data_IF_487433607717
#
_entry.id   IF_487433607717
#
_cell.length_a   1.000
_cell.length_b   1.000
_cell.length_c   1.000
_cell.angle_alpha   90.00
_cell.angle_beta   90.00
_cell.angle_gamma   90.00
#
_symmetry.space_group_name_H-M   'P 1'
#
loop_
_entity.id
_entity.type
_entity.pdbx_description
1 polymer ?
#
# COMPACT_ATOMS: atom_id res chain seq x y z
N UNK A 1 35.90 5.24 10.53
CA UNK A 1 35.26 4.13 9.69
C UNK A 1 33.53 3.94 9.74
N UNK A 2 32.99 4.89 8.21
CA UNK A 2 31.96 4.63 7.97
C UNK A 2 31.03 3.06 7.79
N UNK A 3 30.16 2.48 8.21
CA UNK A 3 29.92 1.42 8.04
C UNK A 3 29.30 1.56 7.00
N UNK A 4 29.34 0.12 5.89
CA UNK A 4 28.66 0.19 4.79
C UNK A 4 27.38 0.57 4.56
N UNK A 5 27.11 1.77 4.11
CA UNK A 5 25.85 1.85 3.54
C UNK A 5 24.69 0.80 2.85
N UNK A 6 24.25 0.58 3.38
CA UNK A 6 22.84 -0.47 3.01
C UNK A 6 22.09 0.74 2.00
N UNK A 7 22.33 0.52 0.54
CA UNK A 7 21.30 1.35 0.24
C UNK A 7 19.82 0.66 0.06
N UNK A 8 19.01 1.51 -0.20
CA UNK A 8 17.24 1.54 0.10
C UNK A 8 17.23 0.82 -1.11
N UNK A 9 17.02 -0.82 -1.14
CA UNK A 9 16.62 -1.27 -2.35
C UNK A 9 14.74 -0.51 -2.90
N UNK A 10 15.47 0.37 -3.95
CA UNK A 10 14.69 1.05 -4.64
C UNK A 10 13.28 0.10 -4.95
N UNK A 11 11.66 0.57 -4.91
CA UNK A 11 11.07 -0.86 -5.18
C UNK A 11 9.85 0.48 -6.00
N UNK A 12 9.90 0.86 -7.23
CA UNK A 12 8.60 1.59 -8.00
C UNK A 12 7.16 1.32 -7.35
N UNK A 13 6.83 0.00 -7.39
CA UNK A 13 5.84 -0.43 -6.68
C UNK A 13 5.17 0.57 -5.46
N UNK A 14 6.43 0.58 -4.81
CA UNK A 14 6.15 1.86 -3.23
C UNK A 14 5.51 2.69 -3.78
N UNK A 15 4.95 3.30 -5.10
CA UNK A 15 4.13 4.39 -5.65
C UNK A 15 2.41 3.73 -5.48
N UNK A 16 2.05 2.32 -5.75
CA UNK A 16 1.08 1.65 -5.62
C UNK A 16 0.76 1.69 -4.07
N UNK A 17 1.66 1.66 -3.47
CA UNK A 17 1.91 1.37 -1.78
C UNK A 17 1.77 2.62 -1.27
N UNK A 18 1.82 3.45 -2.08
CA UNK A 18 2.17 4.41 -1.11
C UNK A 18 0.18 5.65 -1.08
N UNK A 19 0.02 4.77 -2.57
CA UNK A 19 -1.23 5.97 -2.88
C UNK A 19 -2.70 4.60 -2.50
N UNK A 20 -2.28 3.32 -3.01
CA UNK A 20 -2.96 2.54 -2.39
C UNK A 20 -4.18 2.31 -3.91
N UNK A 21 -3.62 2.74 -5.22
CA UNK A 21 -4.38 2.39 -6.24
C UNK A 21 -3.26 2.69 -7.81
N UNK A 22 -3.61 2.18 -8.99
CA UNK A 22 -2.86 2.87 -9.59
C UNK A 22 -2.77 3.83 -10.36
N UNK A 23 -3.96 4.77 -10.13
CA UNK A 23 -3.75 6.17 -10.61
C UNK A 23 -3.01 6.85 -9.45
N UNK A 24 -3.36 6.94 -8.55
CA UNK A 24 -2.54 7.77 -7.46
C UNK A 24 -0.98 7.49 -7.76
N UNK A 25 -0.64 6.13 -8.02
CA UNK A 25 0.69 5.81 -8.08
C UNK A 25 1.48 6.05 -9.28
N UNK A 26 0.25 6.92 -10.21
CA UNK A 26 1.10 7.54 -11.61
C UNK A 26 1.29 9.06 -11.09
N UNK A 27 0.42 9.32 -10.43
CA UNK A 27 0.75 10.57 -10.29
C UNK A 27 2.17 10.72 -9.30
N UNK A 28 2.08 10.00 -8.33
CA UNK A 28 3.18 10.02 -7.15
C UNK A 28 4.47 9.74 -7.90
N UNK A 29 4.24 8.93 -8.79
CA UNK A 29 5.19 8.22 -9.76
C UNK A 29 5.63 9.48 -11.11
N UNK A 30 4.85 10.75 -11.54
CA UNK A 30 5.12 11.68 -11.76
C UNK A 30 5.79 12.67 -11.19
N UNK A 31 5.19 12.87 -9.74
CA UNK A 31 5.84 14.11 -8.76
C UNK A 31 7.38 13.49 -8.27
N UNK A 32 7.78 12.48 -7.63
CA UNK A 32 9.08 11.89 -7.58
C UNK A 32 10.05 12.13 -9.23
N UNK A 33 9.06 11.98 -10.33
CA UNK A 33 10.42 12.13 -11.00
C UNK A 33 10.18 13.54 -11.71
N UNK A 34 9.35 14.36 -11.20
CA UNK A 34 9.87 15.73 -11.59
C UNK A 34 10.78 16.17 -10.02
N UNK A 35 10.55 16.08 -9.02
CA UNK A 35 11.64 16.53 -7.80
C UNK A 35 12.86 15.62 -8.31
N UNK A 36 12.85 14.36 -8.79
CA UNK A 36 13.97 13.77 -9.08
C UNK A 36 14.95 14.00 -10.34
N UNK A 37 14.51 15.14 -11.08
CA UNK A 37 14.44 16.04 -12.21
C UNK A 37 15.37 17.47 -11.98
N UNK A 38 14.12 18.06 -10.70
CA UNK A 38 14.67 19.66 -10.30
C UNK A 38 16.45 18.71 -9.18
N UNK A 39 16.48 18.15 -8.97
CA UNK A 39 17.98 17.51 -8.36
C UNK A 39 18.98 17.75 -9.62
N UNK A 40 18.61 17.42 -10.45
CA UNK A 40 19.98 16.93 -11.36
C UNK A 40 20.10 18.20 -12.12
N UNK A 41 19.01 18.84 -12.39
CA UNK A 41 18.63 19.79 -14.04
C UNK A 41 17.57 21.35 -12.80
N UNK A 42 18.72 21.92 -11.94
CA UNK A 42 17.74 22.59 -11.32
C UNK A 42 17.36 24.17 -12.61
N UNK A 43 15.96 24.32 -11.98
CA UNK A 43 15.18 25.52 -12.90
C UNK A 43 14.42 24.23 -13.90
N UNK A 44 14.61 23.33 -13.63
CA UNK A 44 13.03 22.08 -14.23
C UNK A 44 11.76 22.94 -13.72
N UNK A 45 10.84 23.11 -14.65
CA UNK A 45 9.15 23.33 -14.37
C UNK A 45 8.35 21.93 -14.80
N UNK A 46 8.05 21.76 -13.63
CA UNK A 46 6.41 21.34 -13.97
C UNK A 46 5.52 21.72 -14.82
N UNK A 47 4.83 21.09 -15.31
CA UNK A 47 3.31 21.17 -16.41
C UNK A 47 2.21 21.05 -15.44
N UNK A 48 1.84 22.10 -14.97
CA UNK A 48 0.31 22.19 -14.46
C UNK A 48 -0.47 21.12 -15.02
N UNK A 49 -1.48 20.10 -15.13
CA UNK A 49 -2.54 19.74 -15.82
C UNK A 49 -3.92 20.66 -16.35
N UNK A 50 -3.63 20.96 -17.32
CA UNK A 50 -4.78 21.16 -18.43
C UNK A 50 -5.27 20.65 -19.22
N UNK A 51 -6.25 20.32 -19.59
CA UNK A 51 -7.11 19.48 -20.58
C UNK A 51 -6.18 20.18 -21.88
N UNK A 52 -4.67 18.99 -22.37
CA UNK A 52 -4.69 19.60 -23.66
C UNK A 52 -2.95 19.59 -23.35
N UNK A 53 -2.03 19.31 -22.12
CA UNK A 53 -0.64 19.51 -21.95
C UNK A 53 0.45 18.83 -23.25
N UNK A 54 -0.04 17.64 -24.22
CA UNK A 54 0.84 17.91 -25.33
C UNK A 54 2.11 17.04 -25.05
N UNK A 55 1.59 15.84 -23.63
CA UNK A 55 2.69 14.68 -23.17
C UNK A 55 4.35 15.63 -22.49
N UNK A 56 4.27 16.20 -21.84
CA UNK A 56 5.16 17.29 -21.77
C UNK A 56 4.91 16.88 -19.97
N UNK A 57 5.29 16.47 -19.03
CA UNK A 57 5.45 16.10 -17.53
C UNK A 57 6.26 17.35 -16.85
N UNK A 58 7.41 17.55 -17.26
CA UNK A 58 8.79 18.39 -16.68
C UNK A 58 9.39 18.85 -18.03
N UNK A 59 9.67 20.11 -18.14
CA UNK A 59 10.59 20.51 -18.81
C UNK A 59 11.80 21.49 -18.21
N UNK A 60 13.29 21.11 -19.30
CA UNK A 60 14.03 22.27 -18.46
C UNK A 60 14.59 23.02 -19.82
N UNK A 61 14.67 24.54 -19.30
CA UNK A 61 15.27 25.35 -20.66
C UNK A 61 14.21 26.80 -20.59
N UNK A 62 13.86 26.88 -22.12
CA UNK A 62 13.25 28.01 -22.32
C UNK A 62 11.89 27.54 -23.48
N UNK A 63 11.03 28.37 -23.02
CA UNK A 63 9.54 27.47 -24.36
C UNK A 63 9.58 28.78 -25.54
N UNK A 64 10.99 29.94 -25.23
CA UNK A 64 10.70 30.71 -26.51
C UNK A 64 12.17 29.94 -27.20
N UNK A 65 13.01 28.98 -27.34
CA UNK A 65 14.33 28.50 -27.83
C UNK A 65 13.97 27.08 -27.43
N UNK A 66 14.95 25.99 -26.80
CA UNK A 66 15.19 24.83 -26.74
C UNK A 66 14.77 24.33 -25.44
N UNK A 67 14.24 23.46 -25.34
CA UNK A 67 13.78 22.75 -23.90
C UNK A 67 13.79 21.07 -24.13
N UNK A 68 14.67 20.44 -22.88
CA UNK A 68 14.78 18.77 -22.51
C UNK A 68 13.07 18.78 -21.81
N UNK A 69 12.62 17.72 -22.67
CA UNK A 69 11.67 17.31 -21.93
C UNK A 69 11.48 15.70 -20.87
N UNK A 70 10.69 15.88 -20.23
CA UNK A 70 10.50 14.60 -19.35
C UNK A 70 9.35 14.00 -19.49
N UNK A 71 8.76 12.84 -19.62
CA UNK A 71 7.96 12.24 -19.52
C UNK A 71 7.60 10.84 -18.17
N UNK A 72 6.83 10.78 -17.88
CA UNK A 72 6.31 10.16 -16.59
C UNK A 72 5.31 8.65 -17.63
N UNK A 73 5.40 7.89 -17.66
CA UNK A 73 4.72 6.65 -17.64
C UNK A 73 4.82 5.94 -16.55
N UNK A 74 3.82 5.55 -15.68
CA UNK A 74 3.48 4.27 -14.88
C UNK A 74 3.13 3.48 -15.17
N UNK A 75 4.03 2.60 -15.99
CA UNK A 75 4.31 1.08 -16.36
C UNK A 75 5.00 -0.08 -16.03
N UNK A 76 3.58 -0.37 -15.09
CA UNK A 76 4.28 -1.46 -13.57
C UNK A 76 3.11 -2.61 -14.22
N UNK A 77 3.79 -3.96 -14.32
CA UNK A 77 5.62 -4.25 -13.74
C UNK A 77 6.24 -4.29 -14.51
N UNK A 78 5.78 -4.08 -16.16
CA UNK A 78 6.52 -4.19 -17.30
C UNK A 78 5.99 -3.25 -18.75
N UNK A 79 7.21 -3.13 -19.43
CA UNK A 79 6.28 -1.79 -20.69
C UNK A 79 5.94 -3.10 -21.22
N UNK A 80 4.95 -3.36 -21.84
CA UNK A 80 4.17 -4.11 -22.46
C UNK A 80 3.46 -3.77 -24.16
N UNK A 81 3.26 -4.58 -24.94
CA UNK A 81 3.01 -4.31 -26.69
C UNK A 81 1.78 -2.97 -26.56
N UNK A 82 1.00 -2.92 -26.09
CA UNK A 82 -0.07 -2.01 -25.54
C UNK A 82 0.31 -0.67 -25.13
N UNK A 83 1.31 -0.63 -24.55
CA UNK A 83 2.23 0.63 -24.03
C UNK A 83 2.90 1.63 -25.38
N UNK A 84 3.26 0.47 -26.11
CA UNK A 84 3.77 1.22 -27.53
C UNK A 84 3.47 2.30 -28.41
N UNK A 85 1.94 2.15 -28.42
CA UNK A 85 0.72 3.41 -28.90
C UNK A 85 0.75 4.33 -27.93
N UNK A 86 0.89 4.24 -26.62
CA UNK A 86 1.15 5.26 -25.94
C UNK A 86 2.07 6.07 -25.85
N UNK A 87 3.43 5.40 -25.63
CA UNK A 87 4.95 6.30 -26.19
C UNK A 87 4.56 6.85 -27.26
N UNK A 88 4.24 6.08 -28.76
CA UNK A 88 4.51 7.00 -29.63
C UNK A 88 3.05 8.47 -30.14
N UNK A 89 1.90 7.80 -29.39
CA UNK A 89 0.78 9.45 -29.19
C UNK A 89 1.26 10.15 -28.09
N UNK A 90 2.10 9.79 -27.16
CA UNK A 90 3.19 10.76 -26.33
C UNK A 90 4.18 11.75 -26.78
N UNK A 91 4.87 11.31 -27.55
CA UNK A 91 6.08 11.52 -28.29
C UNK A 91 5.75 12.58 -29.52
N UNK A 92 4.70 12.12 -30.39
CA UNK A 92 3.95 12.82 -30.95
C UNK A 92 3.38 13.95 -30.80
N UNK A 93 2.31 13.95 -29.43
CA UNK A 93 1.24 15.00 -28.85
C UNK A 93 2.65 16.27 -28.68
N UNK A 94 4.35 15.65 -27.89
CA UNK A 94 5.48 16.78 -27.51
C UNK A 94 5.77 17.33 -28.85
N UNK A 95 5.81 16.50 -29.85
CA UNK A 95 6.28 17.39 -31.20
C UNK A 95 5.24 18.54 -32.00
N UNK A 96 4.06 17.76 -32.00
CA UNK A 96 2.85 19.02 -31.69
C UNK A 96 2.90 20.11 -31.21
N UNK A 97 2.82 20.12 -30.03
CA UNK A 97 2.70 21.44 -28.98
C UNK A 97 3.87 22.16 -28.93
N UNK A 98 5.60 21.89 -29.63
CA UNK A 98 6.50 22.61 -29.51
C UNK A 98 6.07 23.37 -31.01
N UNK A 99 5.82 22.65 -32.36
CA UNK A 99 5.64 23.45 -33.77
C UNK A 99 4.44 24.15 -33.08
N UNK A 100 3.43 23.83 -32.66
CA UNK A 100 2.66 25.01 -32.20
C UNK A 100 2.56 26.28 -31.26
N UNK A 101 3.73 26.08 -30.62
CA UNK A 101 4.29 27.20 -29.65
C UNK A 101 5.91 27.67 -30.01
N UNK A 102 6.02 27.45 -31.14
CA UNK A 102 7.39 27.87 -31.65
C UNK A 102 8.54 27.36 -30.70
N UNK A 103 8.49 26.68 -30.34
CA UNK A 103 10.17 25.44 -29.54
C UNK A 103 10.51 24.86 -29.92
N UNK A 104 11.73 24.14 -29.82
CA UNK A 104 12.03 23.21 -30.19
C UNK A 104 12.51 22.55 -28.81
N UNK A 105 12.21 20.83 -29.14
CA UNK A 105 12.75 19.60 -27.92
C UNK A 105 13.86 19.39 -28.81
N UNK A 106 14.76 19.51 -28.28
CA UNK A 106 16.57 18.95 -27.92
C UNK A 106 16.55 17.61 -27.59
N UNK A 107 15.81 17.38 -26.63
CA UNK A 107 15.79 16.11 -25.91
C UNK A 107 14.82 15.75 -25.28
N UNK A 108 14.01 14.53 -25.57
CA UNK A 108 12.37 13.24 -25.04
C UNK A 108 13.32 12.84 -24.86
N UNK A 109 13.04 12.39 -22.73
CA UNK A 109 13.12 11.66 -21.93
C UNK A 109 11.64 10.96 -21.73
N UNK A 110 11.58 9.38 -21.83
CA UNK A 110 11.16 8.74 -21.33
C UNK A 110 11.38 8.58 -19.59
N UNK A 111 10.16 8.86 -18.85
CA UNK A 111 10.83 8.04 -17.40
C UNK A 111 9.62 6.94 -17.10
N UNK A 112 10.30 5.76 -17.00
CA UNK A 112 9.14 4.42 -16.67
C UNK A 112 9.85 3.67 -15.57
N UNK A 113 9.20 3.18 -14.73
CA UNK A 113 9.35 2.63 -12.93
C UNK A 113 9.97 1.11 -13.53
N UNK A 114 9.89 0.67 -14.53
CA UNK A 114 9.81 -0.75 -15.25
C UNK A 114 10.92 -1.15 -16.35
N UNK A 115 11.28 -2.36 -16.01
CA UNK A 115 12.33 -2.35 -17.87
C UNK A 115 11.35 -2.62 -18.65
N UNK A 116 11.92 -2.65 -19.87
CA UNK A 116 11.76 -3.34 -21.07
C UNK A 116 12.46 -4.73 -21.39
N UNK A 117 11.66 -5.91 -21.62
CA UNK A 117 11.90 -7.11 -22.28
C UNK A 117 12.71 -6.82 -23.33
N UNK A 118 13.61 -7.80 -24.12
CA UNK A 118 14.42 -7.49 -24.98
C UNK A 118 13.45 -7.64 -26.42
N UNK A 119 12.30 -7.97 -26.85
CA UNK A 119 11.50 -7.93 -28.01
C UNK A 119 11.32 -6.28 -27.50
N UNK A 120 11.24 -5.82 -26.52
CA UNK A 120 10.50 -4.86 -26.34
C UNK A 120 12.11 -3.37 -26.54
N UNK A 121 12.74 -3.46 -26.21
CA UNK A 121 14.28 -3.30 -26.40
C UNK A 121 14.15 -3.08 -27.65
N UNK A 122 14.60 -4.22 -28.22
CA UNK A 122 14.59 -4.19 -29.80
C UNK A 122 13.51 -2.99 -30.57
N UNK A 123 12.41 -2.76 -30.28
CA UNK A 123 10.91 -1.97 -30.88
C UNK A 123 11.67 -0.84 -30.83
N UNK A 124 12.10 -0.79 -28.95
CA UNK A 124 12.06 0.60 -28.76
C UNK A 124 13.48 1.40 -29.31
N UNK A 125 14.69 0.53 -29.90
CA UNK A 125 15.88 1.07 -30.09
C UNK A 125 15.84 1.12 -31.79
N UNK A 126 14.49 0.86 -32.18
CA UNK A 126 14.44 1.00 -33.92
C UNK A 126 13.39 2.35 -34.03
N UNK A 127 12.58 2.70 -33.14
CA UNK A 127 11.32 3.56 -32.98
C UNK A 127 12.26 4.52 -33.07
N UNK A 128 13.77 4.75 -31.91
CA UNK A 128 13.66 5.90 -30.89
C UNK A 128 14.55 6.32 -32.53
N UNK A 129 15.75 5.47 -33.23
CA UNK A 129 16.36 5.98 -33.63
C UNK A 129 15.69 6.38 -35.58
N UNK A 130 14.57 5.89 -35.61
CA UNK A 130 13.40 6.09 -36.73
C UNK A 130 13.31 8.06 -36.39
N UNK A 131 12.40 8.42 -35.13
CA UNK A 131 12.06 9.51 -35.00
C UNK A 131 13.02 10.29 -34.47
N UNK A 132 14.50 10.27 -33.94
CA UNK A 132 15.34 10.87 -34.07
C UNK A 132 16.06 11.38 -35.39
N UNK A 133 16.16 10.56 -36.50
CA UNK A 133 16.53 11.03 -37.67
C UNK A 133 15.03 12.08 -38.24
N UNK A 134 14.16 11.59 -38.01
CA UNK A 134 12.47 12.87 -38.50
C UNK A 134 12.64 13.92 -37.87
N UNK A 135 12.91 13.89 -36.65
CA UNK A 135 12.71 15.12 -35.61
C UNK A 135 13.75 16.15 -35.36
N UNK A 136 15.17 15.19 -35.41
CA UNK A 136 16.16 15.94 -35.07
C UNK A 136 16.72 16.55 -33.48
N UNK A 137 14.94 15.69 -32.51
CA UNK A 137 14.80 15.25 -31.54
C UNK A 137 15.89 14.06 -30.84
N UNK A 138 16.54 14.43 -29.76
CA UNK A 138 17.42 13.05 -28.98
C UNK A 138 16.36 12.61 -27.97
N UNK A 139 16.24 11.47 -27.97
CA UNK A 139 15.03 10.31 -27.46
C UNK A 139 15.92 9.53 -26.59
N UNK A 140 15.80 9.53 -25.10
CA UNK A 140 16.34 8.63 -24.17
C UNK A 140 15.23 8.08 -23.22
N UNK A 141 15.68 7.04 -22.62
CA UNK A 141 14.67 6.54 -21.49
C UNK A 141 15.37 6.49 -20.04
N UNK A 142 14.62 6.62 -18.90
CA UNK A 142 15.01 6.50 -17.66
C UNK A 142 13.98 5.58 -17.04
N UNK A 143 14.70 4.03 -17.55
CA UNK A 143 13.94 2.64 -16.93
C UNK A 143 14.07 2.79 -15.73
N UNK A 144 14.00 1.53 -14.95
CA UNK A 144 14.20 1.09 -13.72
C UNK A 144 15.70 0.84 -13.41
N UNK A 145 15.88 0.68 -14.39
CA UNK A 145 17.74 0.50 -13.79
C UNK A 145 18.17 2.47 -14.19
N UNK A 146 18.10 3.13 -15.03
CA UNK A 146 18.11 4.19 -15.07
C UNK A 146 17.67 5.12 -14.12
N UNK A 147 16.48 4.95 -13.38
CA UNK A 147 16.02 5.53 -12.41
C UNK A 147 16.61 5.22 -11.04
N UNK A 148 16.88 3.51 -10.79
CA UNK A 148 17.61 3.35 -9.59
C UNK A 148 18.96 3.91 -9.29
N UNK A 149 19.84 4.06 -10.49
CA UNK A 149 20.85 4.68 -10.42
C UNK A 149 20.63 5.86 -10.27
N UNK A 150 19.73 7.15 -10.53
CA UNK A 150 20.04 8.13 -10.24
C UNK A 150 19.76 8.41 -9.16
N UNK A 151 17.99 7.79 -8.33
CA UNK A 151 17.79 7.55 -6.84
C UNK A 151 18.85 7.06 -5.72
N UNK A 152 20.14 6.52 -6.34
CA UNK A 152 21.09 5.94 -5.29
C UNK A 152 22.39 6.66 -5.29
N UNK A 153 22.54 8.41 -6.14
CA UNK A 153 23.35 9.68 -6.09
C UNK A 153 22.94 9.97 -4.84
N UNK A 154 23.97 10.51 -3.76
CA UNK A 154 23.73 11.45 -2.53
C UNK A 154 22.72 12.80 -3.06
N UNK A 155 22.76 13.11 -4.01
CA UNK A 155 22.31 13.84 -4.28
C UNK A 155 20.67 13.78 -4.63
N UNK A 156 19.87 13.10 -4.89
CA UNK A 156 18.60 12.39 -4.40
C UNK A 156 18.40 11.85 -3.27
N UNK A 157 19.18 11.80 -2.56
CA UNK A 157 18.76 11.57 -0.84
C UNK A 157 17.52 12.19 -0.68
N UNK A 158 17.41 13.32 -0.77
CA UNK A 158 15.75 13.55 -0.50
C UNK A 158 14.90 13.39 -0.82
N UNK A 159 14.56 13.24 -2.10
CA UNK A 159 13.71 12.54 -3.07
C UNK A 159 13.93 10.76 -2.72
N UNK A 160 15.03 10.16 -2.58
CA UNK A 160 15.09 8.68 -2.18
C UNK A 160 14.27 8.86 -0.69
N UNK A 161 14.62 9.58 -0.01
CA UNK A 161 13.48 9.35 1.64
C UNK A 161 12.21 9.77 1.84
N UNK A 162 12.01 10.69 0.85
CA UNK A 162 10.30 10.84 0.56
C UNK A 162 9.49 9.72 0.32
N UNK A 163 10.47 8.95 -1.04
CA UNK A 163 9.24 7.99 -1.95
C UNK A 163 9.49 6.52 -0.98
N UNK A 164 10.87 6.77 -0.54
CA UNK A 164 11.12 4.75 -0.15
C UNK A 164 11.99 4.67 1.22
N UNK A 165 11.38 5.17 2.10
CA UNK A 165 12.38 5.36 3.77
C UNK A 165 12.69 3.87 4.10
N UNK A 166 13.86 4.06 4.67
CA UNK A 166 14.67 3.16 5.36
C UNK A 166 14.31 2.83 6.64
N UNK A 167 14.17 1.60 6.75
CA UNK A 167 13.63 1.00 8.10
C UNK A 167 14.25 1.04 9.15
N UNK A 168 15.01 2.03 9.67
CA UNK A 168 15.70 2.18 10.73
C UNK A 168 15.02 0.96 11.81
N UNK A 169 15.72 -0.12 11.99
CA UNK A 169 15.43 -0.73 13.16
C UNK A 169 15.46 0.03 14.73
N UNK A 170 14.83 0.26 15.12
CA UNK A 170 14.98 0.73 16.54
C UNK A 170 15.44 -0.59 17.76
N UNK A 171 16.51 -0.87 17.74
CA UNK A 171 16.98 -1.88 18.75
C UNK A 171 16.67 -1.23 20.53
N UNK A 172 15.55 -0.98 21.01
CA UNK A 172 15.28 -0.69 22.23
C UNK A 172 15.56 -2.44 23.26
N UNK A 173 16.54 -2.19 23.58
CA UNK A 173 16.97 -2.88 25.02
C UNK A 173 15.85 -2.54 25.97
N UNK A 174 15.47 -3.14 26.78
CA UNK A 174 14.82 -2.69 27.97
C UNK A 174 15.54 -1.97 28.87
N UNK A 175 15.40 -1.36 29.68
CA UNK A 175 15.94 -0.48 30.66
C UNK A 175 15.83 -1.68 32.09
N UNK A 176 17.16 -1.68 32.78
CA UNK A 176 17.30 -2.71 33.71
C UNK A 176 16.28 -2.00 35.00
N UNK A 177 15.46 -2.53 36.14
CA UNK A 177 14.88 -2.11 37.06
C UNK A 177 15.84 -1.61 38.35
N UNK A 178 15.85 -0.14 38.42
CA UNK A 178 16.40 -0.06 39.73
C UNK A 178 15.85 1.30 40.44
N UNK A 179 15.04 1.27 41.90
CA UNK A 179 14.24 1.85 42.71
C UNK A 179 14.83 3.19 42.87
N UNK A 180 14.59 4.21 43.26
CA UNK A 180 14.74 5.12 44.05
C UNK A 180 13.25 6.22 44.14
N UNK A 181 12.53 5.52 45.06
CA UNK A 181 11.91 7.08 45.86
C UNK A 181 11.76 8.76 45.83
N UNK A 182 10.45 9.17 46.04
CA UNK A 182 11.44 10.67 46.12
C UNK A 182 9.92 11.51 45.85
N UNK A 183 9.18 11.36 46.89
CA UNK A 183 8.33 13.02 46.66
C UNK A 183 8.68 14.03 46.98
N UNK A 184 8.21 14.90 46.84
CA UNK A 184 8.42 16.54 47.02
C UNK A 184 8.02 17.81 48.19
N UNK A 185 8.73 19.01 47.95
CA UNK A 185 7.75 19.95 48.36
C UNK A 185 7.74 20.98 47.55
N UNK A 186 6.93 21.40 47.30
CA UNK A 186 5.86 22.32 47.67
C UNK A 186 6.32 24.19 47.94
N UNK A 187 5.66 24.85 47.58
CA UNK A 187 5.88 26.54 47.77
C UNK A 187 6.44 27.39 46.76
N UNK A 188 5.79 28.01 46.18
CA UNK A 188 5.38 29.77 46.52
C UNK A 188 4.53 30.19 45.15
N UNK A 189 3.42 30.51 45.83
CA UNK A 189 2.55 31.23 44.95
C UNK A 189 2.64 32.88 45.08
N UNK A 190 2.15 33.38 43.49
CA UNK A 190 1.44 34.76 43.73
C UNK A 190 0.99 35.18 42.62
N UNK A 191 -0.44 35.66 43.48
CA UNK A 191 -1.46 35.93 42.41
C UNK A 191 -1.09 37.15 41.13
N UNK A 192 -2.01 37.00 40.27
CA UNK A 192 -2.17 38.49 39.87
C UNK A 192 -3.64 38.10 38.64
N UNK A 193 -4.36 38.94 38.76
CA UNK A 193 -5.62 39.48 37.70
C UNK A 193 -5.38 39.80 36.73
N UNK A 194 -6.32 39.92 35.42
CA UNK A 194 -6.79 41.19 34.59
C UNK A 194 -6.64 40.97 33.19
N UNK A 195 -8.22 41.20 32.61
CA UNK A 195 -8.72 41.69 31.33
C UNK A 195 -8.19 40.63 30.25
N UNK A 196 -9.16 39.88 29.58
CA UNK A 196 -9.92 40.16 28.48
C UNK A 196 -9.11 40.75 26.84
N UNK A 197 -9.21 39.88 26.57
CA UNK A 197 -8.94 40.64 24.89
C UNK A 197 -9.05 38.78 24.35
N UNK A 198 -9.56 38.93 22.79
CA UNK A 198 -10.10 38.24 22.21
C UNK A 198 -9.24 37.88 21.59
N UNK A 199 -8.48 36.29 21.28
CA UNK A 199 -8.42 36.04 19.57
C UNK A 199 -9.09 35.74 19.18
N UNK A 200 -9.17 36.74 17.83
CA UNK A 200 -10.17 36.29 16.70
C UNK A 200 -10.14 35.19 15.90
N UNK A 201 -10.91 33.61 16.53
CA UNK A 201 -11.01 32.28 16.08
C UNK A 201 -10.70 32.26 14.71
N UNK A 202 -9.82 31.31 14.06
CA UNK A 202 -9.60 31.19 12.64
C UNK A 202 -11.06 30.13 12.47
N UNK A 203 -11.50 30.22 11.52
CA UNK A 203 -12.53 29.67 11.37
C UNK A 203 -12.50 28.23 10.98
N UNK A 204 -12.82 27.84 12.27
CA UNK A 204 -13.18 25.77 12.18
C UNK A 204 -14.10 26.00 11.47
N UNK A 205 -13.39 25.68 10.13
CA UNK A 205 -14.10 24.56 8.95
C UNK A 205 -14.59 23.25 9.93
N UNK A 206 -15.62 23.30 9.82
CA UNK A 206 -16.05 21.26 10.51
C UNK A 206 -15.03 20.44 9.41
N UNK A 207 -14.23 20.21 10.28
CA UNK A 207 -13.39 19.22 9.29
C UNK A 207 -14.24 17.53 9.48
N UNK A 208 -14.57 17.07 8.12
CA UNK A 208 -15.75 15.60 8.12
C UNK A 208 -16.70 15.72 8.66
N UNK A 209 -17.84 16.60 8.09
CA UNK A 209 -18.98 15.64 7.54
C UNK A 209 -19.27 14.99 6.91
N UNK A 210 -20.18 14.08 6.71
CA UNK A 210 -20.47 12.59 6.17
C UNK A 210 -20.75 13.05 4.81
N UNK A 211 -21.15 14.32 4.25
CA UNK A 211 -21.24 14.31 2.64
C UNK A 211 -20.05 14.80 2.30
N UNK A 212 -18.99 15.31 2.47
CA UNK A 212 -17.83 15.59 2.27
C UNK A 212 -16.66 14.35 2.10
N UNK A 213 -16.99 13.95 1.03
CA UNK A 213 -15.47 12.62 0.51
C UNK A 213 -14.03 13.48 0.78
N UNK A 214 -13.35 12.36 1.75
CA UNK A 214 -12.39 12.88 1.78
C UNK A 214 -11.53 12.84 1.10
N UNK A 215 -9.83 13.05 0.50
CA UNK A 215 -8.98 12.44 -0.38
C UNK A 215 -8.01 11.91 0.44
N UNK A 216 -6.98 11.42 -0.08
CA UNK A 216 -5.47 10.87 -0.53
C UNK A 216 -4.57 12.31 0.37
N UNK A 217 -3.94 12.21 1.27
CA UNK A 217 -3.34 13.35 1.91
C UNK A 217 -4.36 14.44 2.63
N UNK A 218 -5.36 14.37 2.74
CA UNK A 218 -5.97 15.36 3.80
C UNK A 218 -5.77 14.52 5.42
N UNK A 219 -6.27 15.26 6.01
CA UNK A 219 -5.97 15.11 7.55
C UNK A 219 -7.76 14.90 8.21
N UNK A 220 -7.65 13.72 8.67
CA UNK A 220 -9.24 13.44 8.76
C UNK A 220 -9.51 12.96 10.67
N UNK A 221 -10.74 13.38 11.04
CA UNK A 221 -10.67 12.73 12.57
C UNK A 221 -11.35 11.65 12.49
N UNK A 222 -10.52 10.44 12.86
CA UNK A 222 -11.52 8.63 13.16
C UNK A 222 -10.69 8.74 14.28
N UNK A 223 -11.92 8.04 14.74
CA UNK A 223 -11.82 7.70 16.66
C UNK A 223 -11.47 8.50 17.13
N UNK A 224 -11.94 10.00 17.45
CA UNK A 224 -10.66 11.22 17.94
C UNK A 224 -9.40 11.48 18.21
N UNK A 225 -8.90 10.42 16.78
CA UNK A 225 -7.38 10.82 16.44
C UNK A 225 -7.33 11.69 15.21
N UNK A 226 -6.26 12.59 15.18
CA UNK A 226 -6.04 13.25 14.12
C UNK A 226 -5.05 11.95 12.98
N UNK A 227 -5.90 11.88 12.13
CA UNK A 227 -5.25 11.01 10.73
C UNK A 227 -4.91 11.45 9.75
N UNK A 228 -3.87 11.69 8.88
CA UNK A 228 -3.59 11.62 7.33
C UNK A 228 -3.71 10.20 6.68
N UNK A 229 -4.57 10.78 5.74
CA UNK A 229 -4.95 9.76 4.62
C UNK A 229 -4.16 9.04 3.46
N UNK A 230 -3.56 8.09 3.78
CA UNK A 230 -2.56 7.18 2.99
C UNK A 230 -3.19 6.79 1.51
N UNK A 231 -4.65 7.80 0.96
CA UNK A 231 -5.13 6.94 -0.25
C UNK A 231 -6.49 7.62 0.27
N UNK A 232 -7.27 7.06 -1.12
CA UNK A 232 -8.59 7.57 -1.11
C UNK A 232 -9.32 6.81 -0.20
N UNK A 233 -10.14 6.60 0.75
CA UNK A 233 -11.07 5.81 1.01
C UNK A 233 -11.43 5.35 0.39
N UNK A 234 -12.09 3.71 0.67
CA UNK A 234 -12.94 3.00 0.11
C UNK A 234 -14.29 3.62 0.85
N UNK A 235 -15.38 4.23 0.16
CA UNK A 235 -16.82 4.12 0.69
C UNK A 235 -17.79 3.17 0.18
N UNK A 236 -18.97 3.26 0.89
CA UNK A 236 -20.09 2.60 0.73
C UNK A 236 -20.82 3.56 1.49
N UNK A 237 -22.07 3.54 1.03
CA UNK A 237 -23.00 4.45 1.72
C UNK A 237 -24.32 4.08 2.01
N UNK A 238 -25.30 4.57 2.89
CA UNK A 238 -26.95 3.81 2.42
C UNK A 238 -27.56 5.07 3.07
N UNK A 239 -28.82 5.30 2.96
CA UNK A 239 -29.51 6.68 3.03
C UNK A 239 -29.15 7.14 4.32
N UNK A 240 -29.05 6.92 5.34
CA UNK A 240 -28.66 7.58 6.57
C UNK A 240 -26.95 7.51 7.27
N UNK A 241 -26.19 6.87 6.96
CA UNK A 241 -25.17 6.69 6.98
C UNK A 241 -23.88 6.06 5.48
N UNK A 242 -22.41 6.83 6.17
CA UNK A 242 -21.36 6.58 5.20
C UNK A 242 -20.34 5.15 5.92
N UNK A 243 -19.69 4.22 5.19
CA UNK A 243 -18.88 3.48 6.14
C UNK A 243 -17.50 3.74 5.25
N UNK A 244 -16.70 4.13 5.30
CA UNK A 244 -15.11 4.30 5.20
C UNK A 244 -14.32 3.23 5.91
N UNK A 245 -13.16 2.46 4.79
CA UNK A 245 -12.16 1.84 5.06
C UNK A 245 -10.91 2.34 4.52
N UNK A 246 -9.74 2.28 4.95
CA UNK A 246 -8.73 2.95 4.19
C UNK A 246 -7.07 2.75 5.16
N UNK A 247 -6.40 3.22 4.55
CA UNK A 247 -4.89 3.03 5.12
C UNK A 247 -4.98 4.66 5.88
N UNK A 248 -4.47 5.04 7.18
CA UNK A 248 -3.96 6.12 7.13
C UNK A 248 -2.47 6.41 8.37
N UNK A 249 -2.19 7.41 8.39
CA UNK A 249 -0.83 7.89 9.35
C UNK A 249 -1.71 8.41 10.76
N UNK A 250 -1.87 7.81 12.04
CA UNK A 250 -2.33 8.67 13.21
C UNK A 250 -0.98 9.74 13.39
N UNK A 251 -1.54 11.01 13.33
CA UNK A 251 -0.80 12.15 13.81
C UNK A 251 -0.68 12.10 15.37
N UNK A 252 0.00 11.14 15.97
CA UNK A 252 0.37 11.87 17.58
C UNK A 252 1.56 11.48 17.88
N UNK A 253 1.68 11.61 19.29
CA UNK A 253 3.09 11.89 19.36
C UNK A 253 4.36 10.74 19.46
N UNK A 254 3.60 9.48 18.78
CA UNK A 254 4.11 8.30 18.17
C UNK A 254 3.22 7.83 17.20
N UNK A 255 3.79 8.78 15.81
CA UNK A 255 3.29 8.45 14.55
C UNK A 255 3.31 7.01 14.38
N UNK A 256 2.41 6.50 13.35
CA UNK A 256 2.25 5.31 13.25
C UNK A 256 1.10 4.74 12.34
N UNK A 257 1.73 3.77 10.71
CA UNK A 257 0.83 3.73 9.64
C UNK A 257 -0.47 2.82 10.67
N UNK A 258 -1.46 2.93 10.11
CA UNK A 258 -3.11 2.11 10.58
C UNK A 258 -3.89 2.21 9.39
N UNK A 259 -4.47 1.07 9.84
CA UNK A 259 -6.29 0.41 9.09
C UNK A 259 -6.67 1.17 10.19
N UNK A 260 -8.03 1.68 9.45
CA UNK A 260 -9.28 2.57 9.60
C UNK A 260 -10.39 1.65 9.39
N UNK A 261 -11.45 1.71 10.00
CA UNK A 261 -12.99 1.57 9.49
C UNK A 261 -13.83 2.21 10.55
N UNK A 262 -14.38 3.43 9.45
CA UNK A 262 -15.69 4.36 10.11
C UNK A 262 -16.85 4.39 9.61
N UNK A 263 -17.55 4.30 10.15
CA UNK A 263 -19.15 4.57 10.20
C UNK A 263 -19.67 5.98 10.71
N UNK A 264 -19.69 7.28 9.64
CA UNK A 264 -20.46 8.22 10.19
C UNK A 264 -21.83 8.00 9.83
N UNK A 265 -22.81 8.09 11.12
CA UNK A 265 -24.21 7.94 11.19
C UNK A 265 -25.00 9.85 11.07
N UNK A 266 -25.46 9.63 10.08
CA UNK A 266 -27.11 11.38 9.83
C UNK A 266 -28.04 11.06 10.68
N UNK A 267 -28.74 9.44 10.47
CA UNK A 267 -29.63 9.02 10.13
C UNK A 267 -29.86 7.73 10.67
N UNK A 268 -30.12 7.27 11.94
CA UNK A 268 -30.36 5.87 12.72
C UNK A 268 -31.21 5.22 12.07
N UNK A 269 -30.76 3.57 11.08
CA UNK A 269 -31.91 3.19 10.64
C UNK A 269 -31.31 1.63 10.57
N UNK A 270 -31.67 1.26 10.39
CA UNK A 270 -31.29 -1.00 10.86
C UNK A 270 -30.00 -1.31 9.88
N UNK A 271 -29.14 -0.42 9.39
CA UNK A 271 -28.96 -0.70 8.32
C UNK A 271 -27.63 -0.03 9.23
N UNK A 272 -27.59 1.41 9.53
CA UNK A 272 -26.64 2.48 10.17
C UNK A 272 -26.31 1.98 11.54
N UNK A 273 -27.23 0.75 12.31
CA UNK A 273 -27.22 0.74 13.55
C UNK A 273 -26.19 -1.01 13.26
N UNK A 274 -26.62 -1.78 12.54
CA UNK A 274 -25.92 -2.71 11.66
C UNK A 274 -24.25 -2.48 11.91
N UNK A 275 -24.15 -1.27 11.11
CA UNK A 275 -22.78 -1.11 10.28
C UNK A 275 -21.64 -0.39 11.80
N UNK A 276 -22.48 -0.26 12.87
CA UNK A 276 -22.40 0.77 13.89
C UNK A 276 -21.85 -0.72 15.08
N UNK A 277 -22.52 -1.65 15.12
CA UNK A 277 -23.01 -2.65 15.79
C UNK A 277 -21.29 -3.67 15.46
N UNK A 278 -21.57 -3.83 13.77
CA UNK A 278 -20.04 -4.29 13.56
C UNK A 278 -18.65 -4.24 14.01
N UNK A 279 -18.50 -3.00 14.09
CA UNK A 279 -17.81 -2.19 14.56
C UNK A 279 -17.25 -2.27 16.16
N UNK A 280 -18.82 -2.21 16.65
CA UNK A 280 -18.22 -2.42 18.27
C UNK A 280 -17.68 -4.10 18.46
N UNK A 281 -18.48 -5.22 17.65
CA UNK A 281 -18.24 -5.76 17.73
C UNK A 281 -16.63 -6.65 17.39
N UNK A 282 -16.14 -5.91 16.50
CA UNK A 282 -14.37 -5.75 15.73
C UNK A 282 -13.64 -5.18 16.80
N UNK A 283 -13.92 -3.75 17.83
CA UNK A 283 -13.54 -3.32 18.90
C UNK A 283 -12.90 -4.29 19.61
N UNK A 284 -14.39 -5.26 20.54
CA UNK A 284 -14.19 -6.33 21.41
C UNK A 284 -13.64 -7.10 21.57
N UNK A 285 -13.30 -7.63 19.76
CA UNK A 285 -12.14 -8.75 19.46
C UNK A 285 -10.70 -8.18 19.66
N UNK A 286 -10.50 -6.89 19.34
CA UNK A 286 -9.51 -6.13 19.00
C UNK A 286 -8.67 -6.26 20.43
N UNK A 287 -9.64 -5.44 21.25
CA UNK A 287 -9.25 -5.57 22.93
C UNK A 287 -9.22 -7.02 23.37
N UNK A 288 -9.52 -7.76 23.22
CA UNK A 288 -9.26 -9.72 23.23
C UNK A 288 -7.87 -10.00 22.68
N UNK A 289 -7.97 -10.07 21.64
CA UNK A 289 -6.64 -10.36 21.38
C UNK A 289 -5.29 -9.60 21.45
N UNK A 290 -5.56 -8.16 21.84
CA UNK A 290 -4.55 -7.35 21.77
C UNK A 290 -3.47 -7.00 21.09
N UNK A 291 -3.29 -7.48 19.69
CA UNK A 291 -2.03 -7.83 18.93
C UNK A 291 -0.79 -8.83 19.40
N UNK A 292 -1.29 -9.73 20.00
CA UNK A 292 -0.58 -10.60 20.82
C UNK A 292 -0.24 -12.01 19.44
N UNK A 293 1.22 -12.61 20.02
CA UNK A 293 1.21 -13.51 18.77
C UNK A 293 1.11 -13.09 16.85
N UNK A 294 1.32 -12.25 16.66
CA UNK A 294 1.37 -11.67 15.09
C UNK A 294 -0.15 -11.25 15.03
N UNK A 295 -0.99 -11.11 15.65
CA UNK A 295 -2.24 -10.76 15.49
C UNK A 295 -2.29 -9.31 15.53
N UNK A 296 -3.72 -8.99 15.03
CA UNK A 296 -3.74 -7.01 14.84
C UNK A 296 -3.71 -6.80 16.67
N UNK A 297 -3.31 -5.51 16.52
CA UNK A 297 -3.64 -4.53 17.55
C UNK A 297 -4.56 -3.29 17.69
N UNK A 298 -5.44 -2.96 18.68
CA UNK A 298 -6.09 -1.62 18.43
C UNK A 298 -4.92 -0.52 18.98
N UNK A 299 -5.32 0.32 17.98
CA UNK A 299 -4.57 1.73 18.38
C UNK A 299 -5.56 2.85 18.75
N UNK A 300 -6.81 2.96 18.39
CA UNK A 300 -7.83 3.68 19.02
C UNK A 300 -9.29 2.98 18.37
N UNK A 301 -10.00 3.58 18.99
CA UNK A 301 -11.43 3.10 18.65
C UNK A 301 -12.75 3.87 19.45
N UNK A 302 -14.15 3.83 19.35
CA UNK A 302 -14.69 4.62 19.81
C UNK A 302 -16.25 4.12 18.52
N UNK A 303 -17.73 3.87 20.02
CA UNK A 303 -18.95 3.79 19.13
C UNK A 303 -20.12 5.21 19.95
N UNK A 304 -20.54 5.91 19.03
CA UNK A 304 -20.74 7.11 19.75
C UNK A 304 -22.05 7.08 18.72
N UNK A 305 -23.05 7.95 18.88
CA UNK A 305 -24.31 8.51 18.22
C UNK A 305 -24.21 8.31 16.32
N UNK A 306 -23.22 9.82 16.66
CA UNK A 306 -22.76 10.06 15.15
C UNK A 306 -21.58 9.38 14.58
N UNK A 307 -21.22 8.28 15.13
CA UNK A 307 -19.66 7.94 14.57
C UNK A 307 -19.35 7.15 15.24
N UNK A 308 -19.49 5.92 14.72
CA UNK A 308 -18.60 4.07 14.99
C UNK A 308 -17.55 3.63 14.54
N UNK A 309 -15.69 3.79 14.89
CA UNK A 309 -14.90 3.74 14.37
C UNK A 309 -13.62 2.81 14.74
N UNK A 310 -12.75 2.27 14.14
CA UNK A 310 -11.96 1.51 14.78
C UNK A 310 -10.55 1.98 13.86
N UNK A 311 -9.53 1.92 14.75
CA UNK A 311 -8.54 1.72 13.95
C UNK A 311 -7.31 0.86 15.16
N UNK A 312 -6.61 0.05 13.92
CA UNK A 312 -5.51 -0.76 14.66
C UNK A 312 -4.18 -0.99 13.69
N UNK A 313 -3.40 -1.23 14.30
CA UNK A 313 -1.95 -0.92 13.86
C UNK A 313 -1.53 -1.80 12.89
N UNK A 314 -1.09 -1.37 11.50
CA UNK A 314 -0.85 -1.41 10.50
C UNK A 314 0.67 -2.10 10.56
N UNK A 315 1.31 -3.06 10.59
CA UNK A 315 2.28 -3.87 10.98
C UNK A 315 3.09 -3.58 9.33
N UNK A 316 4.05 -3.07 9.67
CA UNK A 316 5.71 -2.67 8.76
C UNK A 316 5.36 -4.75 7.80
N UNK A 317 5.83 -4.32 6.36
CA UNK A 317 6.19 -5.88 5.85
C UNK A 317 5.38 -5.58 4.77
N UNK A 318 5.67 -7.14 3.83
CA UNK A 318 5.33 -6.97 2.78
C UNK A 318 4.46 -8.41 2.89
N UNK A 319 3.09 -8.29 1.53
CA UNK A 319 2.20 -9.39 1.86
C UNK A 319 2.88 -10.68 1.62
N UNK A 320 1.87 -11.76 2.04
CA UNK A 320 2.01 -13.17 1.67
C UNK A 320 1.72 -13.37 -0.51
N UNK A 321 1.07 -12.40 -0.73
CA UNK A 321 1.04 -11.88 -2.01
C UNK A 321 2.22 -11.84 -2.66
N UNK A 322 2.57 -10.72 -1.99
CA UNK A 322 3.72 -9.49 -2.54
C UNK A 322 4.90 -10.91 -2.38
N UNK A 323 5.06 -11.62 -1.49
CA UNK A 323 6.56 -12.99 -1.12
C UNK A 323 6.01 -13.53 -2.12
N UNK A 324 4.95 -14.70 -2.44
CA UNK A 324 5.03 -15.86 -2.83
C UNK A 324 3.54 -16.10 -4.01
N UNK A 325 2.80 -14.77 -4.45
CA UNK A 325 2.07 -14.76 -4.84
C UNK A 325 2.52 -14.98 -6.23
N UNK A 326 1.25 -15.29 -7.23
CA UNK A 326 1.45 -15.87 -8.71
C UNK A 326 2.82 -15.24 -9.52
N UNK A 327 3.22 -15.61 -10.35
CA UNK A 327 4.75 -14.98 -10.87
C UNK A 327 3.60 -14.71 -12.38
N UNK A 328 3.68 -13.96 -13.11
CA UNK A 328 2.93 -14.28 -14.76
C UNK A 328 3.52 -15.27 -15.10
N UNK A 329 2.73 -16.26 -15.88
CA UNK A 329 3.17 -17.63 -16.50
C UNK A 329 4.44 -17.38 -17.11
N UNK A 330 4.59 -16.27 -17.69
CA UNK A 330 5.59 -16.42 -19.09
C UNK A 330 7.33 -15.60 -18.06
N UNK A 331 6.97 -16.03 -16.65
CA UNK A 331 7.80 -15.66 -15.78
C UNK A 331 8.08 -16.51 -14.66
N UNK A 332 7.17 -17.59 -14.67
CA UNK A 332 7.34 -18.81 -13.75
C UNK A 332 7.91 -19.18 -13.72
N UNK A 333 9.16 -19.91 -12.73
CA UNK A 333 10.38 -20.35 -12.79
C UNK A 333 9.98 -21.39 -11.84
N UNK A 334 10.09 -23.07 -11.59
CA UNK A 334 9.86 -23.65 -10.83
C UNK A 334 10.37 -23.36 -9.62
N UNK A 335 9.34 -23.52 -8.99
CA UNK A 335 9.30 -23.03 -7.09
C UNK A 335 10.96 -23.96 -7.26
N UNK A 336 11.47 -23.16 -6.57
CA UNK A 336 13.05 -23.56 -5.87
C UNK A 336 12.75 -24.21 -4.47
N UNK A 337 14.33 -25.11 -4.29
CA UNK A 337 13.10 -25.45 -2.73
C UNK A 337 13.79 -24.63 -1.75
N UNK A 338 14.42 -23.28 -1.85
CA UNK A 338 14.67 -22.08 -0.71
C UNK A 338 12.99 -21.43 -0.39
N UNK A 339 12.45 -20.81 -1.88
CA UNK A 339 11.60 -20.46 -1.84
C UNK A 339 10.58 -21.18 -1.08
N UNK A 340 10.33 -22.69 -2.13
CA UNK A 340 9.45 -23.68 -1.11
C UNK A 340 9.63 -24.27 0.51
N UNK A 341 10.61 -24.14 0.95
CA UNK A 341 11.07 -24.02 2.36
C UNK A 341 10.57 -22.37 3.10
N UNK A 342 10.79 -21.55 2.47
CA UNK A 342 10.32 -20.20 2.98
C UNK A 342 8.60 -19.51 3.04
N UNK A 343 8.29 -20.86 2.23
CA UNK A 343 6.84 -20.87 1.93
C UNK A 343 5.89 -21.17 2.96
N UNK A 344 6.52 -22.41 2.91
CA UNK A 344 5.78 -23.63 4.04
C UNK A 344 6.13 -23.36 5.60
N UNK A 345 7.21 -22.45 5.45
CA UNK A 345 7.76 -21.94 7.24
C UNK A 345 6.85 -20.89 7.15
N UNK A 346 6.42 -19.96 6.58
CA UNK A 346 5.63 -18.78 6.82
C UNK A 346 4.11 -18.93 6.40
N UNK A 347 3.75 -20.32 6.10
CA UNK A 347 2.52 -21.11 5.90
C UNK A 347 2.25 -21.67 7.86
N UNK A 348 3.33 -22.44 8.36
CA UNK A 348 3.02 -22.76 9.21
C UNK A 348 2.96 -21.82 10.47
N UNK A 349 3.26 -20.96 10.55
CA UNK A 349 3.44 -19.39 11.34
C UNK A 349 2.29 -19.45 11.37
N UNK A 350 1.71 -18.81 9.78
CA UNK A 350 -0.29 -18.14 9.32
C UNK A 350 -1.11 -19.47 10.20
N UNK A 351 -1.00 -20.81 10.60
CA UNK A 351 -2.17 -21.49 10.73
C UNK A 351 -1.61 -21.67 12.15
N UNK A 352 -0.27 -21.46 12.81
CA UNK A 352 -0.42 -21.51 14.43
C UNK A 352 -1.48 -20.04 14.53
N UNK A 353 -1.27 -19.24 14.46
CA UNK A 353 -1.85 -17.48 14.49
C UNK A 353 -3.27 -18.02 14.03
N UNK A 354 -3.59 -18.53 13.12
CA UNK A 354 -5.38 -19.11 13.04
C UNK A 354 -5.86 -19.76 13.90
N UNK A 355 -4.88 -20.71 14.20
CA UNK A 355 -5.29 -22.09 15.45
C UNK A 355 -5.55 -21.25 16.92
N UNK A 356 -4.87 -20.12 17.17
CA UNK A 356 -4.64 -19.65 18.42
C UNK A 356 -6.38 -18.29 18.11
N UNK A 357 -6.37 -17.87 16.92
CA UNK A 357 -7.54 -17.08 16.87
C UNK A 357 -8.78 -17.55 17.37
N UNK A 358 -8.67 -19.54 16.60
CA UNK A 358 -10.14 -20.11 16.65
C UNK A 358 -10.02 -20.44 18.10
N UNK A 359 -8.99 -20.81 19.12
CA UNK A 359 -9.00 -21.18 20.32
C UNK A 359 -9.46 -20.04 21.21
N UNK A 360 -9.52 -18.45 20.88
CA UNK A 360 -10.04 -17.43 21.46
C UNK A 360 -11.42 -17.67 21.35
N UNK A 361 -12.44 -18.22 20.47
CA UNK A 361 -13.19 -18.81 20.17
C UNK A 361 -13.72 -18.05 18.85
N UNK A 362 -12.95 -17.30 17.67
CA UNK A 362 -13.12 -16.48 16.41
C UNK A 362 -12.69 -17.21 15.51
N UNK A 363 -13.15 -16.83 13.71
CA UNK A 363 -12.51 -17.24 12.68
C UNK A 363 -12.45 -16.36 11.74
N UNK A 364 -10.95 -16.35 11.11
CA UNK A 364 -11.30 -15.24 10.22
C UNK A 364 -11.72 -14.68 9.05
N UNK A 365 -12.69 -16.00 8.86
CA UNK A 365 -13.72 -16.29 7.42
C UNK A 365 -13.75 -15.20 6.34
N UNK A 366 -12.19 -14.70 6.02
CA UNK A 366 -12.08 -13.37 4.92
C UNK A 366 -10.61 -13.67 4.65
N UNK A 367 -9.73 -15.30 5.14
CA UNK A 367 -8.08 -14.27 5.22
C UNK A 367 -8.08 -14.72 3.63
N UNK A 368 -7.36 -13.88 2.70
CA UNK A 368 -6.45 -13.36 1.91
C UNK A 368 -4.97 -13.73 1.54
N UNK A 369 -4.49 -13.97 1.04
CA UNK A 369 -2.87 -13.54 0.60
C UNK A 369 -2.75 -12.18 1.24
N UNK A 370 -3.08 -11.17 0.73
CA UNK A 370 -3.12 -9.54 1.02
C UNK A 370 -3.29 -9.69 2.44
N UNK A 371 -4.29 -10.42 3.48
CA UNK A 371 -3.97 -10.25 4.81
C UNK A 371 -2.93 -11.23 5.84
N UNK A 372 -2.06 -11.99 5.04
CA UNK A 372 -0.85 -12.04 5.86
C UNK A 372 0.30 -11.45 5.49
N UNK A 373 0.73 -9.92 6.47
CA UNK A 373 2.18 -9.79 6.58
C UNK A 373 3.22 -9.99 6.90
N UNK A 374 4.23 -10.21 6.23
CA UNK A 374 5.27 -10.77 6.49
C UNK A 374 6.25 -9.70 7.05
N UNK A 375 6.54 -9.25 8.12
CA UNK A 375 7.13 -8.72 9.07
C UNK A 375 8.93 -9.33 8.03
N UNK A 376 9.77 -8.26 8.36
CA UNK A 376 11.43 -8.74 7.70
C UNK A 376 11.97 -9.63 8.39
N UNK A 377 13.16 -9.72 8.02
CA UNK A 377 14.08 -10.98 8.42
C UNK A 377 14.25 -10.96 9.90
N UNK A 378 13.35 -12.35 10.38
CA UNK A 378 13.74 -12.28 11.93
C UNK A 378 12.03 -12.46 12.69
N UNK A 379 11.67 -12.12 12.11
CA UNK A 379 10.03 -11.80 12.76
C UNK A 379 9.17 -12.48 12.50
N UNK A 380 8.17 -13.30 13.11
CA UNK A 380 7.03 -13.71 12.97
C UNK A 380 5.80 -12.91 11.87
N UNK A 381 5.38 -14.07 11.05
CA UNK A 381 4.31 -13.74 10.07
C UNK A 381 2.87 -13.21 10.72
N UNK A 382 2.17 -11.96 10.34
CA UNK A 382 1.31 -11.32 11.08
C UNK A 382 0.15 -11.46 10.47
N UNK A 383 -1.02 -12.22 10.92
CA UNK A 383 -2.75 -11.72 10.15
C UNK A 383 -3.39 -10.60 10.07
N UNK A 384 -4.06 -9.88 9.51
CA UNK A 384 -4.45 -7.85 9.31
C UNK A 384 -5.79 -8.20 8.57
N UNK A 385 -6.36 -7.54 8.74
CA UNK A 385 -7.41 -7.03 7.30
C UNK A 385 -7.88 -6.04 8.29
N UNK A 386 -8.43 -4.98 7.28
CA UNK A 386 -9.43 -3.87 7.53
C UNK A 386 -10.92 -4.05 7.82
N UNK A 387 -11.09 -5.32 7.31
CA UNK A 387 -12.73 -5.84 6.99
C UNK A 387 -13.22 -6.75 7.72
N UNK A 388 -11.86 -6.73 9.48
CA UNK A 388 -12.34 -7.97 10.22
C UNK A 388 -12.83 -7.78 11.48
N UNK A 389 -14.23 -8.20 11.74
CA UNK A 389 -15.22 -9.26 10.96
C UNK A 389 -16.03 -8.29 10.33
N UNK A 390 -16.38 -9.57 8.63
CA UNK A 390 -16.98 -9.25 7.33
C UNK A 390 -18.44 -8.52 8.15
N UNK A 391 -18.67 -7.46 7.35
CA UNK A 391 -20.31 -7.21 7.40
C UNK A 391 -21.04 -8.58 6.93
N UNK A 392 -21.83 -8.65 7.64
CA UNK A 392 -23.43 -9.98 7.24
C UNK A 392 -23.65 -9.57 5.87
N UNK A 393 -23.50 -8.86 4.90
CA UNK A 393 -24.14 -8.74 3.53
C UNK A 393 -24.40 -10.10 2.73
N UNK A 394 -24.89 -11.42 3.32
CA UNK A 394 -25.34 -12.68 2.52
C UNK A 394 -25.84 -13.60 3.32
N UNK A 395 -26.99 -13.72 3.01
CA UNK A 395 -28.61 -14.32 3.53
C UNK A 395 -27.99 -15.69 4.36
N UNK A 396 -28.50 -16.06 5.66
CA UNK A 396 -28.82 -17.17 5.60
C UNK A 396 -29.46 -18.06 5.57
N UNK A 397 -29.04 -19.22 4.69
CA UNK A 397 -29.56 -20.24 4.30
C UNK A 397 -29.18 -21.65 5.59
N UNK A 398 -30.49 -21.31 6.83
CA UNK A 398 -30.31 -22.67 7.46
C UNK A 398 -30.40 -24.13 6.84
N UNK A 399 -28.77 -24.50 7.24
CA UNK A 399 -28.74 -26.07 6.91
C UNK A 399 -29.78 -26.79 8.29
N UNK A 400 -30.22 -27.95 8.35
CA UNK A 400 -30.92 -28.17 9.68
C UNK A 400 -30.33 -29.37 10.16
N UNK A 401 -29.89 -28.81 11.02
CA UNK A 401 -29.81 -29.97 12.28
C UNK A 401 -30.41 -31.14 12.61
N UNK A 402 -29.64 -32.94 12.50
CA UNK A 402 -30.66 -33.26 12.60
C UNK A 402 -29.18 -34.61 12.64
N UNK A 403 -28.80 -35.15 14.08
CA UNK A 403 -29.15 -36.07 14.52
C UNK A 403 -28.14 -37.09 14.37
N UNK A 404 -27.62 -37.36 15.60
CA UNK A 404 -26.75 -38.45 15.71
C UNK A 404 -27.48 -39.80 15.75
N UNK A 405 -26.67 -41.06 15.21
CA UNK A 405 -27.10 -42.61 15.28
C UNK A 405 -25.91 -43.38 15.12
N UNK A 406 -25.01 -43.92 16.14
CA UNK A 406 -24.28 -44.86 16.44
C UNK A 406 -25.21 -46.22 15.51
N UNK A 407 -24.53 -46.83 14.94
CA UNK A 407 -25.09 -48.86 15.08
C UNK A 407 -23.31 -49.48 14.76
N UNK A 408 -23.02 -50.17 15.37
CA UNK A 408 -22.02 -51.17 15.21
C UNK A 408 -22.67 -52.54 15.36
N UNK A 409 -21.89 -53.49 14.25
CA UNK A 409 -21.96 -55.03 14.65
C UNK A 409 -20.95 -55.44 13.32
N UNK A 410 -20.26 -55.84 13.14
CA UNK A 410 -19.33 -57.02 13.54
C UNK A 410 -19.54 -58.44 12.43
N UNK A 411 -18.52 -58.81 12.13
CA UNK A 411 -17.77 -60.48 11.35
C UNK A 411 -17.31 -60.54 10.02
N UNK A 412 -16.12 -61.02 10.19
CA UNK A 412 -15.55 -61.85 10.19
C UNK A 412 -15.62 -62.87 8.26
N UNK A 413 -15.55 -63.57 7.59
CA UNK A 413 -14.24 -64.37 8.08
C UNK A 413 -13.45 -64.55 6.67
N UNK A 414 -11.99 -64.35 5.97
CA UNK A 414 -11.24 -64.91 5.43
C UNK A 414 -11.41 -65.04 4.09
N UNK A 415 -10.18 -65.81 3.20
CA UNK A 415 -9.38 -65.43 1.78
C UNK A 415 -9.55 -66.03 1.31
N UNK A 416 -9.05 -65.76 -0.15
CA UNK A 416 -7.84 -66.87 -1.16
C UNK A 416 -7.54 -66.77 -2.22
N UNK A 417 -6.36 -66.39 -2.42
CA UNK A 417 -5.17 -66.71 -3.63
C UNK A 417 -5.43 -65.17 -4.72
N UNK A 418 -4.14 -65.25 -4.93
CA UNK A 418 -3.02 -64.83 -5.67
C UNK A 418 -3.16 -65.21 -7.06
N UNK A 419 -3.08 -64.39 -8.33
CA UNK A 419 -2.25 -64.21 -9.18
C UNK A 419 -1.91 -63.05 -10.18
N UNK A 420 -0.50 -63.32 -10.36
CA UNK A 420 0.61 -62.02 -10.88
C UNK A 420 0.54 -63.06 -12.39
N UNK A 421 0.96 -62.05 -13.68
CA UNK A 421 1.81 -61.94 -14.31
C UNK A 421 2.70 -60.97 -15.03
N UNK A 422 4.19 -60.71 -14.97
CA UNK A 422 4.56 -59.95 -15.06
C UNK A 422 4.30 -59.50 -16.81
N UNK A 423 5.77 -58.41 -17.75
CA UNK A 423 5.06 -57.42 -18.59
C UNK A 423 5.58 -58.06 -19.74
N UNK A 424 4.95 -57.45 -21.27
CA UNK A 424 5.54 -57.05 -22.24
C UNK A 424 6.45 -56.13 -23.17
N UNK A 425 7.36 -56.19 -23.00
CA UNK A 425 8.39 -54.98 -23.72
C UNK A 425 8.08 -54.75 -25.23
N UNK A 426 8.82 -53.48 -25.16
CA UNK A 426 8.96 -53.45 -26.57
C UNK A 426 10.04 -53.69 -27.62
N UNK A 427 10.43 -53.82 -28.89
CA UNK A 427 10.50 -52.76 -29.45
C UNK A 427 10.25 -53.29 -31.49
N UNK A 428 10.51 -52.38 -31.99
CA UNK A 428 12.01 -52.12 -32.03
C UNK A 428 12.12 -50.10 -32.78
#
# INVERSE_FOLDING_TARGET
>A
MSGPRENPVVNFRAHELNTGSAAGARADFEQMVAQLVDVFYPGARQVSANPGDGGIDVFHGRLDDRIIVWQSKYFMPQVVRSHRDQIRESFASAQKNARAHGYVIDEWILCVPSSMDHPTTLWWDGWRRAQEAETSTRIDIWDETGLRSRLSQPAAGAVLAAYYPAHTRSRTSPPDTAAGEGIPPSGYGASGRGASDAPEAPLATDPFSADRRPRAGETARIAGCDCLLQGDPQESRGDGWVLRTGAAMVMSSRPGPVWFRQVLIRRHDPQADEQAAAIATQLRILDRIGGRNGLPRKAAGRVGPGEAAVISARPAGRTWRDVFGPVAPARARPLDRVTAAALLAVAAVAADVLTRLHDEGHSHRALTSDAVVLPGPGAAPRCVTSDWPPSRAGRVRALPSTVRQSRSVSGSTEPRSVSVPTPIASPP
#
